data_IF_660823191265
#
_entry.id   IF_660823191265
#
_cell.length_a   1.000
_cell.length_b   1.000
_cell.length_c   1.000
_cell.angle_alpha   90.00
_cell.angle_beta   90.00
_cell.angle_gamma   90.00
#
_symmetry.space_group_name_H-M   'P 1'
#
loop_
_entity.id
_entity.type
_entity.pdbx_description
1 polymer ?
#
# COMPACT_ATOMS: atom_id res chain seq x y z
N UNK A 1 7.74 14.69 -3.05
CA UNK A 1 8.13 13.27 -4.05
C UNK A 1 7.73 12.08 -2.90
N UNK A 2 7.62 12.37 -1.88
CA UNK A 2 7.59 11.19 -0.89
C UNK A 2 6.63 10.40 -1.10
N UNK A 3 5.40 11.70 -1.47
CA UNK A 3 3.75 10.55 -1.46
C UNK A 3 3.83 9.52 -2.58
N UNK A 4 4.80 9.99 -3.48
CA UNK A 4 4.44 9.11 -4.44
C UNK A 4 4.65 7.51 -3.93
N UNK A 5 6.60 7.75 -3.56
CA UNK A 5 6.74 6.52 -2.20
C UNK A 5 6.24 5.75 -1.88
N UNK A 6 4.76 6.46 -0.87
CA UNK A 6 4.19 6.30 0.03
C UNK A 6 2.98 5.62 -0.69
N UNK A 7 2.28 5.82 -2.09
CA UNK A 7 1.39 5.39 -2.77
C UNK A 7 2.14 4.17 -3.37
N UNK A 8 3.56 4.05 -3.95
CA UNK A 8 3.86 2.95 -4.43
C UNK A 8 4.01 1.86 -3.30
N UNK A 9 4.36 2.41 -2.49
CA UNK A 9 4.62 1.29 -0.72
C UNK A 9 3.38 0.53 -0.71
N UNK A 10 2.42 1.50 0.10
CA UNK A 10 0.60 1.32 0.00
C UNK A 10 0.32 0.66 -0.98
N UNK A 11 0.41 0.51 -2.12
CA UNK A 11 -0.26 -0.52 -3.58
C UNK A 11 0.78 -1.83 -3.32
N UNK A 12 2.03 -1.99 -3.45
CA UNK A 12 2.52 -3.15 -3.04
C UNK A 12 2.28 -3.66 -1.32
N UNK A 13 1.99 -3.29 -0.83
CA UNK A 13 1.02 -3.19 0.81
C UNK A 13 -0.12 -3.95 0.59
N UNK A 14 -0.80 -3.60 -0.17
CA UNK A 14 -2.10 -4.13 -0.50
C UNK A 14 -2.35 -5.82 -1.03
N UNK A 15 -3.52 -6.42 0.05
CA UNK A 15 -2.79 -7.87 -0.02
C UNK A 15 -3.84 -8.44 -1.12
N UNK A 16 -4.04 -7.97 -1.95
CA UNK A 16 -4.47 -8.26 -3.27
C UNK A 16 -3.92 -8.55 -4.23
N UNK A 17 -4.16 -10.12 -4.32
CA UNK A 17 -3.03 -10.93 -4.91
C UNK A 17 -3.00 -10.48 -6.60
N UNK A 18 -3.94 -9.76 -6.84
CA UNK A 18 -4.54 -9.59 -8.94
C UNK A 18 -3.11 -8.94 -9.59
N UNK A 19 -2.77 -7.79 -8.70
CA UNK A 19 -2.10 -7.01 -9.25
C UNK A 19 -0.76 -7.18 -9.59
N UNK A 20 -0.55 -8.06 -8.90
CA UNK A 20 1.06 -8.76 -9.12
C UNK A 20 1.06 -10.13 -10.19
N UNK A 21 -0.06 -10.83 -9.77
CA UNK A 21 -0.09 -12.18 -11.09
C UNK A 21 -0.96 -11.80 -12.20
N UNK A 22 -1.17 -10.33 -12.34
CA UNK A 22 -1.28 -10.05 -13.91
C UNK A 22 -0.62 -9.28 -14.38
N UNK A 23 0.82 -8.57 -13.15
CA UNK A 23 2.12 -8.55 -13.84
C UNK A 23 2.50 -9.17 -14.80
N UNK A 24 2.39 -10.46 -13.81
CA UNK A 24 3.39 -12.02 -13.93
C UNK A 24 2.78 -13.18 -15.46
N UNK A 25 1.71 -12.39 -15.29
CA UNK A 25 1.28 -13.56 -16.61
C UNK A 25 1.59 -12.93 -18.22
N UNK A 26 2.11 -14.02 -18.91
CA UNK A 26 1.99 -13.54 -19.93
C UNK A 26 1.20 -15.10 -20.97
N UNK A 27 0.40 -14.82 -21.54
CA UNK A 27 -0.43 -13.89 -22.01
C UNK A 27 -1.69 -12.80 -20.78
N UNK A 28 -1.82 -11.40 -21.32
CA UNK A 28 -2.58 -10.77 -19.91
C UNK A 28 -3.81 -11.81 -19.97
N UNK A 29 -4.30 -12.43 -19.10
CA UNK A 29 -5.56 -12.95 -19.32
C UNK A 29 -6.51 -11.71 -19.63
N UNK A 30 -7.85 -12.21 -20.18
CA UNK A 30 -9.01 -11.49 -20.56
C UNK A 30 -9.42 -10.45 -19.27
N UNK A 31 -10.18 -9.66 -19.58
CA UNK A 31 -10.59 -8.40 -18.78
C UNK A 31 -11.77 -9.14 -17.81
N UNK A 32 -11.50 -9.82 -16.88
CA UNK A 32 -12.91 -10.45 -16.41
C UNK A 32 -13.55 -8.86 -15.45
N UNK A 33 -14.27 -8.77 -15.46
CA UNK A 33 -14.91 -7.74 -14.69
C UNK A 33 -14.40 -7.90 -12.99
N UNK A 34 -13.63 -7.46 -12.64
CA UNK A 34 -12.66 -7.05 -11.12
C UNK A 34 -13.89 -6.59 -10.47
N UNK A 35 -14.16 -7.64 -9.27
CA UNK A 35 -15.34 -7.66 -8.81
C UNK A 35 -15.29 -5.96 -8.09
N UNK A 36 -16.25 -5.42 -7.64
CA UNK A 36 -15.92 -3.93 -7.26
C UNK A 36 -15.30 -4.07 -5.77
N UNK A 37 -15.31 -5.05 -4.90
CA UNK A 37 -14.20 -5.45 -3.71
C UNK A 37 -12.68 -5.12 -4.41
N UNK A 38 -12.17 -5.87 -5.23
CA UNK A 38 -11.06 -5.36 -5.49
C UNK A 38 -10.79 -4.33 -5.58
N UNK A 39 -11.42 -3.21 -6.52
CA UNK A 39 -11.28 -2.08 -6.46
C UNK A 39 -11.25 -1.29 -5.45
N UNK A 40 -12.14 -1.37 -4.64
CA UNK A 40 -12.51 -1.01 -3.15
C UNK A 40 -10.99 -1.57 -2.36
N UNK A 41 -10.58 -2.79 -2.39
CA UNK A 41 -9.13 -3.02 -1.55
C UNK A 41 -7.94 -2.46 -1.75
N UNK A 42 -7.87 -2.06 -2.86
CA UNK A 42 -7.01 -1.51 -3.78
C UNK A 42 -6.93 0.16 -2.83
N UNK A 43 -7.74 0.66 -3.73
CA UNK A 43 -8.49 2.36 -2.86
C UNK A 43 -8.11 2.31 -1.50
N UNK A 44 -8.54 1.50 -0.73
CA UNK A 44 -8.28 1.87 0.72
C UNK A 44 -6.83 1.21 1.29
N UNK A 45 -6.05 0.47 0.57
CA UNK A 45 -4.71 0.18 0.61
C UNK A 45 -3.91 1.34 0.33
N UNK A 46 -4.07 2.12 -1.06
CA UNK A 46 -2.96 3.12 -1.44
C UNK A 46 -3.52 3.82 -0.13
N UNK A 47 -4.72 4.27 0.34
CA UNK A 47 -4.99 5.62 1.37
C UNK A 47 -4.49 5.30 2.67
N UNK A 48 -4.66 4.10 2.91
CA UNK A 48 -3.91 3.54 4.09
C UNK A 48 -2.33 3.78 4.24
N UNK A 49 -1.68 3.49 2.70
CA UNK A 49 -0.08 3.43 3.05
C UNK A 49 0.46 4.57 2.83
N UNK A 50 -0.59 5.84 2.25
CA UNK A 50 -0.19 7.07 2.23
C UNK A 50 -0.23 7.90 2.89
N UNK A 51 -1.54 7.96 4.12
CA UNK A 51 -1.96 7.98 5.27
C UNK A 51 -0.94 7.97 6.43
N UNK A 52 -0.62 6.61 6.37
CA UNK A 52 0.31 5.43 7.43
C UNK A 52 2.27 6.52 7.04
N UNK A 53 2.38 6.07 5.83
CA UNK A 53 3.74 7.08 5.34
C UNK A 53 3.79 8.28 5.75
N UNK A 54 2.61 9.35 5.56
CA UNK A 54 2.80 10.93 5.75
C UNK A 54 2.57 11.08 7.33
N UNK A 55 2.26 10.29 8.38
CA UNK A 55 2.27 10.44 9.55
C UNK A 55 3.28 9.87 10.26
N UNK A 56 4.23 9.12 9.91
CA UNK A 56 4.93 8.52 10.29
C UNK A 56 6.23 9.32 9.80
N UNK A 57 6.29 9.90 8.43
CA UNK A 57 7.41 10.72 8.37
C UNK A 57 7.06 11.92 9.00
N UNK A 58 6.03 12.34 9.61
CA UNK A 58 6.16 13.98 10.22
C UNK A 58 6.21 13.44 11.41
N UNK A 59 6.05 12.30 12.20
CA UNK A 59 6.62 11.97 13.43
C UNK A 59 7.82 11.50 13.61
N UNK A 60 8.79 11.39 12.70
CA UNK A 60 9.79 11.01 12.70
C UNK A 60 10.56 11.98 12.22
N UNK A 61 10.27 13.05 11.31
CA UNK A 61 10.83 14.46 10.60
C UNK A 61 11.92 15.21 11.52
N UNK A 62 11.80 14.88 12.59
CA UNK A 62 12.95 15.78 13.98
C UNK A 62 13.98 14.48 14.56
N UNK A 63 13.73 13.76 14.08
CA UNK A 63 14.30 12.37 14.89
C UNK A 63 15.49 11.95 14.41
N UNK A 64 17.00 12.53 15.03
CA UNK A 64 18.08 12.09 14.91
C UNK A 64 18.55 10.84 14.66
N UNK A 65 17.36 10.04 14.83
CA UNK A 65 17.94 8.19 14.27
C UNK A 65 17.49 7.99 12.46
N UNK A 66 16.46 8.61 12.70
CA UNK A 66 16.11 8.84 10.85
C UNK A 66 16.91 9.72 10.28
N UNK A 67 17.71 10.23 10.59
CA UNK A 67 18.52 11.48 9.52
C UNK A 67 19.27 10.57 8.15
N UNK A 68 18.26 11.29 7.23
CA UNK A 68 18.97 10.29 5.91
C UNK A 68 18.07 9.27 5.44
N UNK A 69 17.20 8.43 6.34
CA UNK A 69 16.77 7.63 5.99
C UNK A 69 14.74 7.49 6.26
N UNK A 70 14.68 8.72 6.47
CA UNK A 70 13.19 8.70 6.99
C UNK A 70 12.48 7.99 5.86
N UNK A 71 12.63 8.56 4.42
CA UNK A 71 12.05 8.15 3.23
C UNK A 71 11.70 6.91 3.46
N UNK A 72 12.73 5.60 3.71
CA UNK A 72 12.91 3.95 3.69
C UNK A 72 11.79 3.89 4.78
N UNK A 73 12.35 4.51 5.90
CA UNK A 73 11.37 3.90 6.98
C UNK A 73 9.95 4.25 7.15
N UNK A 74 9.22 5.63 6.45
CA UNK A 74 7.94 5.81 5.89
C UNK A 74 7.53 5.20 5.03
N UNK A 75 8.50 4.73 3.79
CA UNK A 75 7.97 3.70 3.21
C UNK A 75 7.65 2.40 3.60
N UNK A 76 8.29 1.55 4.83
CA UNK A 76 8.08 0.59 5.33
C UNK A 76 6.59 0.65 6.00
N UNK A 77 6.24 1.54 6.71
CA UNK A 77 5.37 2.31 7.57
C UNK A 77 4.20 2.40 6.50
N UNK A 78 4.40 2.79 5.56
CA UNK A 78 3.08 3.02 4.04
C UNK A 78 2.79 1.18 3.96
N UNK A 79 3.89 0.82 3.86
CA UNK A 79 3.65 -0.88 2.75
C UNK A 79 2.95 -1.66 3.98
N UNK A 80 3.29 -1.64 5.57
CA UNK A 80 3.12 -2.39 6.50
C UNK A 80 1.24 -1.54 7.43
N UNK A 81 1.06 0.05 7.02
CA UNK A 81 -0.51 0.30 7.56
C UNK A 81 -1.36 -0.92 6.17
N UNK A 82 -0.83 -0.43 4.75
CA UNK A 82 -1.61 -0.88 3.79
C UNK A 82 -2.40 -2.38 3.99
N UNK A 83 -0.86 -2.86 4.26
CA UNK A 83 -0.98 -4.26 5.03
C UNK A 83 -1.93 -4.76 5.89
N UNK A 84 -2.08 -4.16 7.13
CA UNK A 84 -2.66 -4.54 7.76
C UNK A 84 -4.08 -4.21 7.50
N UNK A 85 -4.57 -2.57 7.10
CA UNK A 85 -5.55 -2.56 6.87
C UNK A 85 -6.56 -3.06 6.07
N UNK A 86 -5.77 -3.38 4.85
CA UNK A 86 -6.16 -4.04 3.33
C UNK A 86 -6.63 -5.74 3.92
N UNK A 87 -5.86 -5.90 5.16
CA UNK A 87 -5.96 -7.67 5.63
C UNK A 87 -7.18 -7.97 6.87
N UNK A 88 -7.01 -6.59 7.36
CA UNK A 88 -8.40 -6.44 8.24
C UNK A 88 -9.95 -6.14 7.37
N UNK A 89 -9.80 -5.49 6.33
CA UNK A 89 -10.78 -5.10 5.40
C UNK A 89 -11.38 -6.70 4.78
N UNK A 90 -10.09 -7.40 4.45
CA UNK A 90 -10.60 -8.57 3.61
C UNK A 90 -11.19 -9.55 4.36
N UNK A 91 -10.84 -9.21 6.20
CA UNK A 91 -11.42 -10.34 6.94
C UNK A 91 -13.13 -10.63 7.35
N UNK A 92 -13.41 -8.75 7.16
CA UNK A 92 -14.82 -8.41 6.79
C UNK A 92 -15.46 -8.77 5.90
N UNK A 93 -14.71 -9.44 4.69
CA UNK A 93 -15.96 -10.01 3.53
C UNK A 93 -16.57 -11.63 3.40
N UNK A 94 -16.58 -11.85 5.00
CA UNK A 94 -17.66 -12.80 5.22
C UNK A 94 -19.09 -12.77 5.36
#
# INVERSE_FOLDING_TARGET
METALFLAMGWCGTRYPGWWKRFWKNPPPPPDPEPWWTVTLIGIGLIAGAAGGLFFSNAIAENQFFAGQNAVASGLFAYGASNIVTGITTAFRN
#
